data_IF_589626291721
#
_entry.id   IF_589626291721
#
_cell.length_a   1.000
_cell.length_b   1.000
_cell.length_c   1.000
_cell.angle_alpha   90.00
_cell.angle_beta   90.00
_cell.angle_gamma   90.00
#
_symmetry.space_group_name_H-M   'P 1'
#
loop_
_entity.id
_entity.type
_entity.pdbx_description
1 polymer ?
#
# COMPACT_ATOMS: atom_id res chain seq x y z
N UNK A 1 -8.22 -3.09 5.42
CA UNK A 1 -7.13 -2.38 6.69
C UNK A 1 -6.16 -1.73 6.02
N UNK A 2 -5.31 -0.39 5.67
CA UNK A 2 -3.93 -0.12 5.26
C UNK A 2 -3.17 0.64 6.30
N UNK A 3 -2.07 0.16 6.29
CA UNK A 3 -1.20 0.68 7.52
C UNK A 3 0.08 0.76 6.60
N UNK A 4 0.57 1.58 7.56
CA UNK A 4 2.15 1.93 7.30
C UNK A 4 3.40 1.46 8.18
N UNK A 5 5.17 1.27 7.58
CA UNK A 5 5.35 0.66 8.54
C UNK A 5 7.13 0.23 7.89
N UNK A 6 8.16 -0.14 8.20
CA UNK A 6 9.16 -0.82 7.74
C UNK A 6 9.10 -2.41 7.04
N UNK A 7 10.23 -2.22 6.45
CA UNK A 7 10.51 -3.08 5.50
C UNK A 7 10.25 -4.50 6.03
N UNK A 8 10.40 -4.74 7.28
CA UNK A 8 10.69 -5.84 8.15
C UNK A 8 8.80 -5.57 9.29
N UNK A 9 8.15 -5.08 8.95
CA UNK A 9 6.80 -4.94 9.67
C UNK A 9 6.62 -4.70 11.10
N UNK A 10 8.29 -4.50 11.35
CA UNK A 10 8.13 -3.82 13.14
C UNK A 10 8.14 -2.67 13.50
N UNK A 11 7.15 -1.68 12.77
CA UNK A 11 7.07 -0.47 12.96
C UNK A 11 5.55 -0.16 12.48
N UNK A 12 4.54 -0.73 12.68
CA UNK A 12 3.45 -0.81 11.88
C UNK A 12 2.36 -0.11 12.18
N UNK A 13 1.85 0.61 11.58
CA UNK A 13 0.83 1.74 11.92
C UNK A 13 -0.15 1.48 11.25
N UNK A 14 -1.89 1.69 11.82
CA UNK A 14 -2.90 1.59 11.28
C UNK A 14 -2.94 2.88 10.66
N UNK A 15 -3.39 3.17 9.21
CA UNK A 15 -3.93 4.35 8.79
C UNK A 15 -4.87 4.80 8.30
N UNK A 16 -5.60 3.12 7.79
CA UNK A 16 -7.08 3.34 7.45
C UNK A 16 -7.75 2.06 7.65
N UNK A 17 -8.99 1.54 7.79
CA UNK A 17 -9.21 0.64 8.21
C UNK A 17 -10.54 0.56 8.87
N UNK A 18 -11.25 -0.47 8.92
CA UNK A 18 -12.43 -0.68 9.89
C UNK A 18 -11.88 -0.61 11.37
N UNK A 19 -12.44 0.29 12.27
CA UNK A 19 -11.73 0.99 13.29
C UNK A 19 -10.80 2.12 13.65
N UNK A 20 -10.76 2.67 12.47
CA UNK A 20 -10.06 3.77 12.32
C UNK A 20 -10.96 5.20 11.80
N UNK A 21 -10.53 6.13 12.73
CA UNK A 21 -11.12 7.53 12.61
C UNK A 21 -10.96 8.05 11.41
N UNK A 22 -9.82 7.75 10.34
CA UNK A 22 -9.52 8.10 8.72
C UNK A 22 -10.77 7.60 7.77
N UNK A 23 -10.90 6.61 8.35
CA UNK A 23 -11.35 5.83 6.90
C UNK A 23 -13.13 5.69 7.44
N UNK A 24 -13.87 6.53 7.11
CA UNK A 24 -15.50 6.72 7.50
C UNK A 24 -16.28 5.79 6.93
N UNK A 25 -15.82 5.28 5.42
CA UNK A 25 -16.88 4.09 5.24
C UNK A 25 -15.73 3.45 3.83
N UNK A 26 -16.31 2.03 3.98
CA UNK A 26 -15.80 1.34 2.93
C UNK A 26 -15.53 1.63 1.31
N UNK A 27 -14.52 2.01 1.17
CA UNK A 27 -14.33 2.67 -0.75
C UNK A 27 -14.50 4.19 -0.13
N UNK A 28 -14.61 4.90 0.75
CA UNK A 28 -14.07 6.43 0.57
C UNK A 28 -12.67 6.68 0.92
N UNK A 29 -12.70 7.63 0.14
CA UNK A 29 -10.65 8.04 0.01
C UNK A 29 -10.41 8.72 1.29
N UNK A 30 -9.54 8.46 1.59
CA UNK A 30 -8.83 8.79 2.76
C UNK A 30 -7.21 9.74 2.73
N UNK A 31 -6.64 10.48 3.93
CA UNK A 31 -5.13 10.60 3.59
C UNK A 31 -4.60 10.39 4.77
N UNK A 32 -3.35 10.03 4.80
CA UNK A 32 -2.77 9.89 5.71
C UNK A 32 -0.86 10.18 5.79
N UNK A 33 -0.12 10.02 6.42
CA UNK A 33 1.08 10.46 6.70
C UNK A 33 1.72 8.91 6.16
N UNK A 34 3.00 9.11 5.59
CA UNK A 34 4.06 8.06 5.58
C UNK A 34 5.37 8.04 5.43
N UNK A 35 6.23 8.07 5.90
CA UNK A 35 7.90 8.48 6.03
C UNK A 35 8.60 7.77 4.51
N UNK A 36 9.30 8.68 4.57
CA UNK A 36 10.24 7.59 3.44
C UNK A 36 10.89 6.65 4.04
N UNK A 37 11.47 5.32 3.36
CA UNK A 37 11.83 3.82 3.54
C UNK A 37 10.32 3.66 4.17
N UNK A 38 9.59 4.08 4.49
CA UNK A 38 8.37 3.06 4.77
C UNK A 38 7.59 2.45 3.55
N UNK A 39 6.62 1.20 3.97
CA UNK A 39 6.06 0.38 3.04
C UNK A 39 4.41 0.51 3.44
N UNK A 40 3.68 0.47 2.08
CA UNK A 40 2.20 0.69 2.58
C UNK A 40 2.20 -1.14 2.84
N UNK A 41 0.71 -0.96 3.48
CA UNK A 41 0.84 -2.73 3.29
C UNK A 41 -1.16 -2.39 3.40
N UNK A 42 -1.85 -3.29 3.15
CA UNK A 42 -2.82 -3.59 2.67
C UNK A 42 -3.55 -5.37 3.27
N UNK A 43 -3.97 -5.13 4.05
CA UNK A 43 -4.70 -6.29 4.63
C UNK A 43 -6.14 -5.73 4.35
N UNK A 44 -6.42 -7.46 3.20
CA UNK A 44 -7.72 -7.64 2.46
C UNK A 44 -8.64 -8.98 3.12
N UNK A 45 -9.55 -9.10 3.54
CA UNK A 45 -10.17 -9.76 4.00
C UNK A 45 -11.82 -10.74 3.50
N UNK A 46 -11.86 -11.38 3.58
CA UNK A 46 -13.10 -11.90 3.33
C UNK A 46 -14.18 -11.08 4.73
N UNK A 47 -15.08 -10.87 4.01
CA UNK A 47 -16.21 -10.66 5.41
C UNK A 47 -17.61 -11.44 5.06
N UNK A 48 -17.97 -12.49 5.79
CA UNK A 48 -18.67 -13.15 6.17
C UNK A 48 -20.26 -13.33 5.44
N UNK A 49 -20.84 -12.00 4.85
CA UNK A 49 -21.35 -11.82 3.73
C UNK A 49 -21.58 -11.43 2.64
N UNK A 50 -20.28 -11.56 2.20
CA UNK A 50 -19.63 -11.86 0.56
C UNK A 50 -18.79 -12.89 0.26
N UNK A 51 -19.86 -13.78 -0.43
CA UNK A 51 -19.11 -15.19 -0.34
C UNK A 51 -18.21 -14.90 -1.71
N UNK A 52 -17.53 -15.88 -2.35
CA UNK A 52 -15.96 -15.41 -3.23
C UNK A 52 -16.64 -14.93 -4.78
N UNK A 53 -16.10 -14.53 -5.17
CA UNK A 53 -14.56 -14.31 -5.10
C UNK A 53 -14.08 -13.13 -4.35
N UNK A 54 -12.82 -13.38 -3.62
CA UNK A 54 -12.33 -12.16 -3.12
C UNK A 54 -11.13 -11.03 -3.24
N UNK A 55 -11.24 -10.10 -3.91
CA UNK A 55 -10.47 -9.23 -4.45
C UNK A 55 -10.37 -8.06 -3.74
N UNK A 56 -9.37 -7.47 -3.70
CA UNK A 56 -8.82 -6.00 -3.41
C UNK A 56 -8.45 -4.83 -4.96
N UNK A 57 -9.16 -3.94 -4.55
CA UNK A 57 -8.24 -3.16 -5.12
C UNK A 57 -8.34 -1.42 -4.94
N UNK A 58 -7.26 -0.75 -5.31
CA UNK A 58 -6.87 0.26 -4.39
C UNK A 58 -5.76 1.35 -5.28
N UNK A 59 -5.64 2.63 -5.06
CA UNK A 59 -4.86 3.39 -5.53
C UNK A 59 -4.51 4.57 -4.61
N UNK A 60 -3.13 4.69 -4.23
CA UNK A 60 -2.25 5.21 -3.43
C UNK A 60 -1.77 6.63 -3.95
N UNK A 61 -1.91 7.73 -3.77
CA UNK A 61 -1.16 9.39 -4.28
C UNK A 61 -0.38 9.53 -3.14
N UNK A 62 1.39 9.22 -3.53
CA UNK A 62 2.81 9.43 -2.57
C UNK A 62 2.83 10.86 -3.11
N UNK A 63 2.71 11.59 -2.64
CA UNK A 63 3.66 12.62 -3.40
C UNK A 63 3.44 12.93 -5.09
N UNK A 64 4.21 12.33 -5.65
CA UNK A 64 3.95 12.95 -6.91
C UNK A 64 3.95 11.10 -7.92
N UNK A 65 4.01 10.64 -6.79
CA UNK A 65 4.14 9.14 -6.97
C UNK A 65 2.40 8.30 -7.27
N UNK A 66 2.16 7.50 -8.00
CA UNK A 66 0.49 6.81 -7.85
C UNK A 66 0.95 5.53 -7.78
N UNK A 67 0.61 5.19 -7.00
CA UNK A 67 0.69 3.16 -6.77
C UNK A 67 -0.78 2.88 -7.41
N UNK A 68 -0.70 1.50 -8.27
CA UNK A 68 -1.77 1.09 -8.57
C UNK A 68 -1.61 -0.48 -7.71
N UNK A 69 -2.96 -0.48 -7.67
CA UNK A 69 -3.21 -2.08 -7.27
C UNK A 69 -2.59 -3.20 -8.56
N UNK A 70 -2.03 -3.83 -8.29
CA UNK A 70 -1.42 -4.77 -9.68
C UNK A 70 -0.54 -5.85 -9.46
N UNK A 71 0.17 -6.63 -9.88
CA UNK A 71 1.11 -7.97 -9.56
C UNK A 71 2.70 -7.82 -9.57
N UNK A 72 2.59 -6.57 -9.81
CA UNK A 72 4.40 -6.19 -9.85
C UNK A 72 4.72 -5.13 -9.07
N UNK A 73 3.85 -4.24 -8.83
CA UNK A 73 4.11 -3.15 -7.77
C UNK A 73 3.64 -3.44 -5.97
N UNK A 74 3.38 -5.07 -5.92
CA UNK A 74 3.06 -5.45 -4.77
C UNK A 74 3.34 -6.95 -4.57
N UNK A 75 3.86 -7.16 -2.98
CA UNK A 75 3.96 -8.45 -3.08
C UNK A 75 3.12 -9.24 -1.91
N UNK A 76 2.98 -10.36 -1.79
CA UNK A 76 2.09 -10.95 -0.47
C UNK A 76 2.47 -12.07 0.49
N UNK A 77 1.77 -12.02 1.68
CA UNK A 77 1.18 -13.32 2.60
C UNK A 77 0.30 -13.43 2.70
N UNK A 78 -0.36 -14.46 3.73
CA UNK A 78 -1.48 -14.88 4.12
C UNK A 78 -1.23 -15.43 5.26
N UNK A 79 -2.23 -15.38 6.16
CA UNK A 79 -3.19 -16.19 6.95
C UNK A 79 -4.59 -16.27 6.50
N UNK A 80 -4.88 -17.89 7.89
CA UNK A 80 -6.26 -17.84 7.03
C UNK A 80 -6.91 -18.47 8.54
N UNK A 81 -6.64 -17.77 9.76
CA UNK A 81 -7.14 -17.92 10.83
C UNK A 81 -7.55 -16.87 11.89
N UNK A 82 -7.64 -15.84 11.37
CA UNK A 82 -7.98 -14.51 11.93
C UNK A 82 -8.77 -13.62 10.05
N UNK A 83 -9.92 -13.71 10.24
CA UNK A 83 -10.58 -12.12 9.63
C UNK A 83 -10.55 -10.98 10.73
N UNK A 84 -10.13 -9.58 10.07
CA UNK A 84 -10.05 -8.33 10.49
C UNK A 84 -8.78 -8.07 11.19
N UNK A 85 -7.71 -8.79 11.06
CA UNK A 85 -6.24 -8.67 11.77
C UNK A 85 -6.50 -7.54 12.34
N UNK A 86 -5.26 -7.71 13.84
CA UNK A 86 -5.56 -6.55 14.60
C UNK A 86 -3.94 -5.79 13.96
N UNK A 87 -3.61 -4.70 14.46
CA UNK A 87 -2.00 -4.41 14.17
C UNK A 87 -0.95 -5.22 14.50
N UNK A 88 -1.13 -5.95 15.38
CA UNK A 88 0.17 -6.51 15.63
C UNK A 88 -0.05 -8.22 15.49
N UNK A 89 -0.98 -8.44 14.65
CA UNK A 89 -1.05 -9.49 13.85
C UNK A 89 -0.49 -9.51 12.85
N UNK A 90 -0.73 -8.60 12.52
CA UNK A 90 -0.50 -7.72 11.14
C UNK A 90 1.14 -7.95 10.63
N UNK A 91 1.38 -7.27 11.67
CA UNK A 91 2.38 -7.14 12.07
C UNK A 91 4.14 -8.41 12.15
N UNK A 92 3.22 -9.47 13.28
CA UNK A 92 3.47 -10.83 13.42
C UNK A 92 3.59 -11.50 12.06
N UNK A 93 2.43 -11.33 11.37
CA UNK A 93 2.31 -12.06 9.89
C UNK A 93 4.08 -11.29 8.96
N UNK A 94 3.98 -10.19 9.02
CA UNK A 94 4.99 -9.57 8.07
C UNK A 94 6.58 -9.69 8.04
N UNK A 95 6.32 -10.10 9.54
CA UNK A 95 8.03 -11.02 10.48
C UNK A 95 8.21 -12.27 10.26
N UNK A 96 6.87 -12.59 10.20
CA UNK A 96 7.28 -14.27 9.85
C UNK A 96 8.23 -14.51 8.57
N UNK A 97 8.86 -15.90 9.22
CA UNK A 97 9.81 -16.58 7.99
C UNK A 97 9.68 -16.64 6.71
N UNK A 98 7.94 -16.87 6.28
CA UNK A 98 7.69 -17.18 5.22
C UNK A 98 8.43 -16.18 4.36
N UNK A 99 8.74 -16.41 2.95
CA UNK A 99 8.93 -15.32 2.25
C UNK A 99 7.39 -14.21 1.36
N UNK A 100 8.09 -13.25 0.88
CA UNK A 100 6.75 -12.42 0.32
C UNK A 100 6.80 -12.98 -0.92
N UNK A 101 6.02 -13.33 -1.56
CA UNK A 101 5.23 -13.92 -2.62
C UNK A 101 4.58 -13.12 -3.90
N UNK A 102 4.61 -12.61 -5.33
CA UNK A 102 3.83 -11.73 -6.23
C UNK A 102 2.24 -12.49 -6.02
N UNK A 103 1.39 -11.47 -5.92
CA UNK A 103 0.17 -11.84 -6.12
C UNK A 103 -0.52 -12.48 -7.26
N UNK A 104 -0.75 -13.60 -7.33
CA UNK A 104 -0.97 -14.43 -8.73
C UNK A 104 -2.20 -14.42 -9.14
N UNK A 105 -3.08 -14.06 -8.69
CA UNK A 105 -4.59 -13.30 -9.34
C UNK A 105 -4.70 -11.84 -9.40
N UNK A 106 -5.08 -11.78 -10.83
CA UNK A 106 -5.40 -10.29 -11.19
C UNK A 106 -6.22 -9.90 -12.33
N UNK A 107 -7.48 -9.15 -12.06
CA UNK A 107 -8.46 -8.69 -13.26
C UNK A 107 -8.60 -7.00 -13.56
N UNK A 108 -8.38 -6.84 -14.41
CA UNK A 108 -8.98 -5.53 -14.78
C UNK A 108 -10.56 -4.85 -14.09
N UNK A 109 -9.83 -3.84 -13.56
CA UNK A 109 -11.55 -2.47 -13.05
C UNK A 109 -12.56 -2.61 -14.33
N UNK A 110 -13.62 -2.92 -13.26
CA UNK A 110 -14.40 -3.10 -14.23
C UNK A 110 -15.14 -5.16 -14.46
N UNK A 111 -14.02 -5.64 -14.17
CA UNK A 111 -14.56 -7.05 -14.66
C UNK A 111 -15.80 -7.64 -13.56
N UNK A 112 -16.27 -8.61 -14.27
CA UNK A 112 -17.49 -9.33 -13.28
C UNK A 112 -16.70 -9.98 -12.49
N UNK A 113 -17.22 -10.49 -11.04
CA UNK A 113 -18.92 -9.86 -10.60
C UNK A 113 -18.52 -8.27 -10.03
N UNK A 114 -17.63 -7.48 -9.97
CA UNK A 114 -17.78 -6.65 -9.35
C UNK A 114 -18.09 -4.95 -9.81
N UNK A 115 -17.65 -5.17 -11.14
CA UNK A 115 -17.81 -4.17 -12.22
C UNK A 115 -16.37 -2.99 -11.76
N UNK A 116 -16.93 -1.56 -12.11
CA UNK A 116 -15.84 -0.52 -12.27
C UNK A 116 -16.41 -0.20 -10.54
N UNK A 117 -15.47 -0.29 -9.32
CA UNK A 117 -15.18 0.11 -8.01
C UNK A 117 -14.40 1.64 -7.83
N UNK A 118 -13.41 2.25 -9.06
CA UNK A 118 -12.62 3.01 -9.03
C UNK A 118 -12.51 4.18 -10.19
N UNK A 119 -13.53 4.26 -10.71
CA UNK A 119 -13.51 4.82 -11.99
C UNK A 119 -12.68 4.45 -12.93
N UNK A 120 -12.18 5.28 -13.86
CA UNK A 120 -11.70 5.09 -14.79
C UNK A 120 -9.48 4.84 -14.21
N UNK A 121 -9.67 4.82 -13.25
CA UNK A 121 -8.55 4.36 -12.78
C UNK A 121 -7.76 2.90 -13.20
N UNK A 122 -6.44 2.79 -13.52
CA UNK A 122 -5.74 1.74 -14.49
C UNK A 122 -5.48 0.26 -13.35
N UNK A 123 -5.86 0.93 -11.94
CA UNK A 123 -6.09 -0.11 -10.91
C UNK A 123 -6.47 -1.81 -11.17
N UNK A 124 -5.58 -2.59 -10.89
CA UNK A 124 -6.27 -3.92 -11.03
C UNK A 124 -7.33 -4.66 -9.69
N UNK A 125 -8.11 -5.23 -9.63
CA UNK A 125 -8.59 -6.34 -8.63
C UNK A 125 -7.15 -7.38 -8.81
N UNK A 126 -6.90 -7.57 -7.57
CA UNK A 126 -5.74 -8.56 -7.25
C UNK A 126 -5.86 -9.50 -6.11
N UNK A 127 -5.41 -10.50 -5.77
CA UNK A 127 -5.80 -11.14 -4.95
C UNK A 127 -4.28 -11.98 -4.63
N UNK A 128 -3.86 -13.03 -3.64
CA UNK A 128 -2.36 -13.46 -3.16
C UNK A 128 -2.56 -14.72 -3.94
N UNK A 129 -3.62 -15.46 -4.12
CA UNK A 129 -3.46 -16.92 -5.28
C UNK A 129 -4.23 -16.84 -6.02
N UNK A 130 -6.00 -16.91 -6.00
CA UNK A 130 -6.24 -17.73 -6.62
C UNK A 130 -7.94 -16.74 -6.81
N UNK A 131 -8.86 -17.04 -8.06
CA UNK A 131 -9.83 -16.04 -8.12
C UNK A 131 -11.16 -17.17 -8.91
N UNK A 132 -12.09 -17.16 -8.16
CA UNK A 132 -13.32 -18.40 -8.38
C UNK A 132 -13.06 -19.52 -8.18
N UNK A 133 -12.19 -19.11 -7.17
CA UNK A 133 -12.09 -20.88 -6.22
C UNK A 133 -11.54 -20.66 -4.93
N UNK A 134 -11.67 -21.55 -4.25
CA UNK A 134 -11.08 -21.35 -2.80
C UNK A 134 -9.74 -20.76 -2.95
N UNK A 135 -9.49 -19.78 -1.94
CA UNK A 135 -8.58 -19.08 -1.35
C UNK A 135 -7.52 -19.89 -0.11
N UNK A 136 -6.16 -20.36 -0.20
CA UNK A 136 -5.58 -20.65 1.03
C UNK A 136 -5.72 -19.26 2.15
N UNK A 137 -5.70 -18.65 1.70
CA UNK A 137 -6.45 -17.41 3.08
C UNK A 137 -7.90 -17.36 3.28
N UNK A 138 -8.79 -18.43 2.64
CA UNK A 138 -10.15 -18.88 3.28
C UNK A 138 -10.26 -18.43 4.75
N UNK A 139 -11.07 -17.95 5.24
CA UNK A 139 -11.61 -17.73 6.38
C UNK A 139 -10.59 -16.38 7.85
N UNK A 140 -9.48 -16.21 6.63
CA UNK A 140 -8.55 -15.21 7.07
C UNK A 140 -8.13 -13.70 6.52
N UNK A 141 -6.71 -13.50 5.72
CA UNK A 141 -6.62 -12.65 5.15
C UNK A 141 -5.25 -12.54 4.35
N UNK A 142 -5.48 -11.52 3.20
CA UNK A 142 -4.29 -11.63 2.52
C UNK A 142 -3.48 -9.95 2.88
N UNK A 143 -2.54 -9.99 3.09
CA UNK A 143 -1.95 -9.06 3.44
C UNK A 143 -0.79 -8.33 2.48
N UNK A 144 -1.07 -7.90 1.43
CA UNK A 144 -0.47 -6.66 0.77
C UNK A 144 0.98 -6.30 0.90
N UNK A 145 2.06 -5.99 0.54
CA UNK A 145 2.93 -4.52 0.88
C UNK A 145 3.63 -4.49 -0.44
N UNK A 146 3.95 -3.11 -0.51
CA UNK A 146 4.06 -2.61 -1.78
C UNK A 146 5.49 -3.13 -1.78
N UNK A 147 6.39 -3.33 -3.46
CA UNK A 147 7.61 -3.74 -3.51
C UNK A 147 8.57 -3.18 -3.26
N UNK A 148 8.43 -2.18 -3.11
CA UNK A 148 9.40 -0.84 -2.96
C UNK A 148 9.09 0.18 -2.57
N UNK A 149 9.59 0.50 -1.56
CA UNK A 149 9.44 1.55 -0.33
C UNK A 149 9.01 3.05 -0.71
N UNK A 150 8.45 3.51 0.36
CA UNK A 150 8.13 5.12 -0.24
C UNK A 150 9.51 5.84 -0.44
N UNK A 151 9.49 6.45 -1.70
CA UNK A 151 10.67 7.46 -1.55
C UNK A 151 10.64 9.09 -0.97
N UNK A 152 11.37 9.56 -0.25
CA UNK A 152 11.85 10.87 0.15
C UNK A 152 10.88 12.01 -1.36
N UNK A 153 9.90 12.78 -1.41
CA UNK A 153 10.31 13.67 -2.48
C UNK A 153 10.53 15.08 -1.91
N UNK A 154 11.91 15.48 -2.73
CA UNK A 154 12.64 16.83 -1.48
C UNK A 154 11.72 17.79 -1.80
N UNK A 155 11.23 18.76 -0.74
CA UNK A 155 10.83 19.33 -0.50
C UNK A 155 11.26 20.26 -1.86
N UNK A 156 9.95 21.88 -2.42
CA UNK A 156 11.08 22.52 -3.43
C UNK A 156 11.89 23.72 -2.80
N UNK A 157 11.72 23.66 -1.53
CA UNK A 157 12.95 24.79 -0.57
C UNK A 157 13.62 24.27 -0.44
N UNK A 158 14.10 22.82 -0.57
CA UNK A 158 15.37 21.86 -0.36
C UNK A 158 16.40 23.01 -1.50
N UNK A 159 15.11 22.61 -2.85
CA UNK A 159 16.09 22.73 -3.84
C UNK A 159 16.55 24.76 -4.05
N UNK A 160 15.51 24.97 -3.16
CA UNK A 160 15.71 27.14 -3.74
C UNK A 160 16.71 27.22 -2.33
N UNK A 161 17.20 26.50 -1.69
CA UNK A 161 17.90 26.47 -0.40
C UNK A 161 19.34 26.46 -1.06
N UNK A 162 19.16 25.07 -2.11
CA UNK A 162 20.32 24.15 -2.71
C UNK A 162 20.92 25.81 -3.89
N UNK A 163 19.94 25.83 -4.64
CA UNK A 163 20.41 27.06 -5.63
C UNK A 163 20.86 28.61 -4.97
N UNK A 164 20.14 29.17 -3.79
CA UNK A 164 20.58 29.97 -2.72
C UNK A 164 22.03 29.64 -2.61
N UNK A 165 22.63 28.70 -1.85
CA UNK A 165 23.66 28.13 -1.46
C UNK A 165 25.12 28.33 -2.57
N UNK A 166 24.69 27.87 -3.89
CA UNK A 166 25.47 27.21 -5.23
C UNK A 166 25.70 29.36 -5.70
N UNK A 167 24.85 29.59 -5.89
CA UNK A 167 24.69 31.35 -5.99
C UNK A 167 25.25 32.00 -4.78
N UNK A 168 25.39 32.03 -3.83
CA UNK A 168 26.27 32.65 -3.03
C UNK A 168 27.80 31.98 -2.87
N UNK A 169 27.84 30.67 -3.41
CA UNK A 169 29.64 30.11 -3.75
C UNK A 169 29.99 30.68 -4.74
N UNK A 170 29.21 30.81 -5.86
CA UNK A 170 29.82 31.28 -6.98
C UNK A 170 30.18 32.80 -6.86
N UNK A 171 29.34 33.73 -5.65
CA UNK A 171 29.33 35.42 -6.03
C UNK A 171 30.78 35.33 -5.33
N UNK A 172 30.91 34.56 -3.78
CA UNK A 172 32.13 34.62 -3.48
C UNK A 172 33.29 34.21 -3.77
N UNK A 173 33.33 33.09 -5.23
CA UNK A 173 34.15 33.24 -6.06
C UNK A 173 34.78 34.32 -6.65
N UNK A 174 34.27 34.52 -7.26
CA UNK A 174 34.31 36.18 -8.22
C UNK A 174 34.79 37.08 -7.34
N UNK A 175 34.63 37.49 -6.18
CA UNK A 175 34.81 38.31 -5.49
C UNK A 175 36.53 38.40 -5.02
N UNK A 176 37.01 37.18 -5.46
CA UNK A 176 38.79 36.58 -5.01
C UNK A 176 39.58 36.84 -5.93
N UNK A 177 38.82 36.65 -7.17
CA UNK A 177 39.84 36.62 -8.21
C UNK A 177 39.74 37.94 -8.77
#
# INVERSE_FOLDING_TARGET
SVYVGNGSGSSMALVGGSGASTWQSQGAPFSFEVAAGDYIYVAAWDSASYGPPHMWIGQFTIGSTTLYSNTTDWTTKFDNTVKDPSVAQVSALAQSASSWLLPLASMPNGSSPYGSLIGGSPASMIWHDTFGSDSASESGYALFRTLAPVVAVPEPSTYALLIAGLSLLAFATQRRA
#
